data_IF_791956789157
#
_entry.id   IF_791956789157
#
_cell.length_a   1.000
_cell.length_b   1.000
_cell.length_c   1.000
_cell.angle_alpha   90.00
_cell.angle_beta   90.00
_cell.angle_gamma   90.00
#
_symmetry.space_group_name_H-M   'P 1'
#
loop_
_entity.id
_entity.type
_entity.pdbx_description
1 polymer ?
#
# COMPACT_ATOMS: atom_id res chain seq x y z
N UNK A 1 -1.61 -5.38 28.11
CA UNK A 1 -0.97 -4.56 26.29
C UNK A 1 -0.72 -3.47 26.93
N UNK A 2 0.86 -3.36 27.43
CA UNK A 2 1.83 -2.16 27.99
C UNK A 2 2.71 -1.81 26.74
N UNK A 3 3.00 -2.54 25.72
CA UNK A 3 3.97 -2.61 24.95
C UNK A 3 4.71 -1.76 23.96
N UNK A 4 3.33 -0.74 23.39
CA UNK A 4 3.86 0.10 22.41
C UNK A 4 3.46 1.48 22.84
N UNK A 5 3.74 1.71 24.06
CA UNK A 5 3.95 3.36 24.26
C UNK A 5 5.43 3.73 25.19
N UNK A 6 6.49 2.59 25.08
CA UNK A 6 7.59 3.38 25.86
C UNK A 6 8.48 3.50 24.48
N UNK A 7 8.62 3.35 23.11
CA UNK A 7 10.09 3.35 22.31
C UNK A 7 9.01 5.18 21.09
N UNK A 8 7.93 5.42 21.02
CA UNK A 8 7.54 6.58 20.17
C UNK A 8 7.97 7.65 21.49
N UNK A 9 8.25 8.50 21.46
CA UNK A 9 8.89 9.52 22.19
C UNK A 9 8.28 10.58 21.37
N UNK A 10 7.11 10.34 20.77
CA UNK A 10 6.09 11.84 19.60
C UNK A 10 4.92 11.41 20.64
N UNK A 11 4.99 12.41 21.64
CA UNK A 11 3.17 12.74 22.13
C UNK A 11 1.94 13.02 21.35
N UNK A 12 1.76 11.18 21.13
CA UNK A 12 0.54 10.89 20.34
C UNK A 12 -0.52 11.99 20.83
N UNK A 13 -0.86 12.92 19.62
CA UNK A 13 -1.41 13.94 19.75
C UNK A 13 -3.05 13.11 20.12
N UNK A 14 -3.65 13.64 20.64
CA UNK A 14 -4.94 13.18 21.28
C UNK A 14 -6.43 12.70 20.23
N UNK A 15 -6.18 12.39 19.06
CA UNK A 15 -6.77 11.86 17.75
C UNK A 15 -6.93 10.41 18.71
N UNK A 16 -8.12 10.32 18.90
CA UNK A 16 -8.49 8.78 19.33
C UNK A 16 -7.86 7.67 18.13
N UNK A 17 -7.21 6.74 19.19
CA UNK A 17 -6.42 6.07 18.06
C UNK A 17 -7.72 5.00 17.34
N UNK A 18 -9.06 4.95 17.92
CA UNK A 18 -9.97 4.36 17.51
C UNK A 18 -10.37 5.04 15.66
N UNK A 19 -10.41 6.27 15.85
CA UNK A 19 -10.14 6.63 14.47
C UNK A 19 -9.25 6.39 13.33
N UNK A 20 -8.13 6.47 14.06
CA UNK A 20 -7.13 5.66 13.15
C UNK A 20 -6.91 4.60 12.65
N UNK A 21 -7.22 3.60 13.72
CA UNK A 21 -7.71 1.93 13.31
C UNK A 21 -9.10 1.99 12.53
N UNK A 22 -9.89 3.04 12.56
CA UNK A 22 -10.74 2.51 11.96
C UNK A 22 -11.12 3.54 10.36
N UNK A 23 -9.85 4.43 10.26
CA UNK A 23 -9.62 4.80 9.19
C UNK A 23 -8.15 4.00 8.21
N UNK A 24 -7.59 2.98 9.24
CA UNK A 24 -6.72 1.90 8.62
C UNK A 24 -7.31 0.87 7.88
N UNK A 25 -8.54 0.25 8.50
CA UNK A 25 -9.22 -0.74 8.49
C UNK A 25 -9.99 -0.18 6.97
N UNK A 26 -10.19 1.04 7.19
CA UNK A 26 -11.36 1.49 5.87
C UNK A 26 -10.59 1.84 4.69
N UNK A 27 -9.63 2.39 4.77
CA UNK A 27 -8.70 2.68 3.71
C UNK A 27 -7.97 1.29 2.93
N UNK A 28 -7.47 0.30 3.98
CA UNK A 28 -7.25 -1.09 3.04
C UNK A 28 -8.07 -1.83 2.68
N UNK A 29 -9.45 -2.23 3.40
CA UNK A 29 -10.72 -2.46 2.50
C UNK A 29 -11.06 -1.95 1.58
N UNK A 30 -11.59 -0.28 1.28
CA UNK A 30 -11.62 0.53 -0.14
C UNK A 30 -10.59 0.69 -0.44
N UNK A 31 -9.27 0.40 -0.66
CA UNK A 31 -8.17 0.63 -1.40
C UNK A 31 -8.27 -0.84 -2.09
N UNK A 32 -8.69 -1.88 -1.59
CA UNK A 32 -8.23 -3.41 -1.79
C UNK A 32 -9.61 -3.34 -3.11
N UNK A 33 -10.99 -3.21 -2.29
CA UNK A 33 -12.04 -3.13 -3.11
C UNK A 33 -12.14 -2.26 -4.51
N UNK A 34 -11.47 -0.98 -4.33
CA UNK A 34 -11.07 -0.48 -5.83
C UNK A 34 -10.43 -0.66 -6.84
N UNK A 35 -9.48 -1.69 -6.09
CA UNK A 35 -7.91 -2.51 -6.61
C UNK A 35 -8.68 -3.44 -7.86
N UNK A 36 -9.59 -4.31 -7.31
CA UNK A 36 -10.45 -5.46 -7.66
C UNK A 36 -10.81 -4.94 -9.08
N UNK A 37 -11.68 -3.88 -8.70
CA UNK A 37 -12.00 -2.81 -10.26
C UNK A 37 -10.89 -2.61 -11.15
N UNK A 38 -9.95 -3.10 -10.96
CA UNK A 38 -9.05 -2.14 -11.54
C UNK A 38 -8.55 -0.96 -11.75
N UNK A 39 -8.88 -0.55 -10.12
CA UNK A 39 -8.44 1.16 -10.57
C UNK A 39 -7.02 1.62 -9.50
N UNK A 40 -6.69 2.40 -10.72
CA UNK A 40 -5.67 3.10 -10.58
C UNK A 40 -5.28 3.88 -8.98
N UNK A 41 -6.20 4.50 -8.81
CA UNK A 41 -6.53 5.18 -7.56
C UNK A 41 -6.96 4.11 -6.22
N UNK A 42 -7.04 3.15 -6.91
CA UNK A 42 -7.19 1.62 -5.80
C UNK A 42 -6.13 1.61 -5.05
N UNK A 43 -5.08 1.13 -5.96
CA UNK A 43 -3.82 1.09 -6.23
C UNK A 43 -2.49 2.19 -5.22
N UNK A 44 -3.11 2.88 -5.74
CA UNK A 44 -2.59 4.80 -5.02
C UNK A 44 -3.00 4.48 -3.74
N UNK A 45 -4.24 4.20 -2.82
CA UNK A 45 -4.41 3.72 -1.63
C UNK A 45 -4.11 3.05 -0.86
N UNK A 46 -4.02 1.88 -1.32
CA UNK A 46 -3.00 0.89 -0.96
C UNK A 46 -1.47 1.32 -0.58
N UNK A 47 -1.12 1.55 -2.24
CA UNK A 47 0.79 2.13 -1.70
C UNK A 47 0.83 2.89 -0.30
N UNK A 48 0.01 3.91 -0.34
CA UNK A 48 -0.28 4.26 0.95
C UNK A 48 -0.36 4.37 2.01
N UNK A 49 -1.19 3.80 2.06
CA UNK A 49 -1.69 2.55 3.46
C UNK A 49 -0.54 1.87 3.49
N UNK A 50 0.34 1.09 2.43
CA UNK A 50 1.58 0.20 2.95
C UNK A 50 2.28 1.62 3.28
N UNK A 51 2.79 1.98 2.65
CA UNK A 51 3.72 3.37 2.90
C UNK A 51 3.80 3.45 4.34
N UNK A 52 2.91 3.80 5.44
CA UNK A 52 2.69 4.08 6.23
C UNK A 52 2.55 3.06 7.49
N UNK A 53 1.65 1.59 6.90
CA UNK A 53 1.85 0.91 8.08
C UNK A 53 2.78 -0.27 7.98
N UNK A 54 3.95 -0.27 7.18
CA UNK A 54 5.42 -0.77 6.89
C UNK A 54 6.16 -0.38 7.73
N UNK A 55 6.82 0.87 8.05
CA UNK A 55 7.74 1.09 9.29
C UNK A 55 7.23 1.24 10.39
N UNK A 56 5.70 1.30 10.72
CA UNK A 56 4.97 2.14 12.19
C UNK A 56 4.62 0.70 13.16
N UNK A 57 4.66 -0.43 12.36
CA UNK A 57 3.69 -2.19 12.47
C UNK A 57 5.05 -2.65 12.85
N UNK A 58 6.21 -3.24 11.56
CA UNK A 58 7.59 -3.87 11.90
C UNK A 58 8.93 -3.37 12.68
N UNK A 59 8.05 -3.37 13.69
CA UNK A 59 9.78 -2.66 14.62
C UNK A 59 10.69 -3.62 14.96
N UNK A 60 10.95 -4.83 13.67
CA UNK A 60 11.73 -6.00 13.48
C UNK A 60 13.19 -4.86 13.68
N UNK A 61 13.45 -4.40 13.89
CA UNK A 61 15.00 -3.14 13.95
C UNK A 61 15.43 -3.26 15.59
N UNK A 62 14.28 -3.60 16.08
CA UNK A 62 14.22 -3.83 18.01
C UNK A 62 14.64 -5.24 18.58
N UNK A 63 14.67 -6.04 17.46
CA UNK A 63 15.00 -7.47 18.03
C UNK A 63 16.12 -7.97 17.16
N UNK A 64 16.85 -8.95 17.75
CA UNK A 64 18.20 -9.70 17.23
C UNK A 64 18.11 -10.46 16.61
N UNK A 65 18.86 -10.21 15.20
CA UNK A 65 18.02 -11.21 14.33
C UNK A 65 17.99 -12.95 14.33
N UNK A 66 18.67 -13.00 15.56
CA UNK A 66 18.22 -14.59 16.10
C UNK A 66 17.01 -14.35 16.60
N UNK A 67 16.48 -13.89 16.88
CA UNK A 67 14.98 -14.27 17.84
C UNK A 67 14.03 -14.11 16.80
N UNK A 68 12.98 -15.26 17.17
CA UNK A 68 12.14 -16.16 16.18
C UNK A 68 10.95 -14.82 15.48
N UNK A 69 10.95 -14.15 16.45
CA UNK A 69 9.96 -12.98 16.78
C UNK A 69 10.45 -11.69 15.25
N UNK A 70 11.75 -11.67 15.53
CA UNK A 70 12.90 -11.17 14.00
C UNK A 70 12.25 -11.49 13.19
N UNK A 71 12.61 -13.10 11.99
CA UNK A 71 12.18 -13.48 11.30
C UNK A 71 10.82 -13.32 10.92
N UNK A 72 10.04 -13.68 11.78
CA UNK A 72 8.60 -13.69 11.83
C UNK A 72 8.05 -12.28 11.17
N UNK A 73 8.28 -11.35 11.92
CA UNK A 73 8.21 -9.73 11.48
C UNK A 73 8.98 -9.74 10.37
N UNK A 74 9.84 -9.80 9.86
CA UNK A 74 10.95 -9.40 8.56
C UNK A 74 10.06 -10.23 7.66
N UNK A 75 9.72 -11.67 8.00
CA UNK A 75 9.03 -12.19 6.86
C UNK A 75 7.67 -11.37 5.86
N UNK A 76 6.87 -10.91 7.34
CA UNK A 76 5.65 -10.00 6.88
C UNK A 76 6.35 -8.72 6.46
N UNK A 77 6.84 -8.42 6.84
CA UNK A 77 7.37 -7.04 6.36
C UNK A 77 7.64 -7.21 4.66
N UNK A 78 8.81 -8.69 4.23
CA UNK A 78 8.74 -8.85 3.04
C UNK A 78 7.88 -9.23 2.29
N UNK A 79 6.23 -9.55 3.10
CA UNK A 79 5.19 -9.94 1.95
C UNK A 79 4.56 -9.22 1.26
N UNK A 80 4.58 -7.75 2.79
CA UNK A 80 4.07 -6.24 2.43
C UNK A 80 4.73 -5.96 1.29
N UNK A 81 6.54 -5.93 1.22
CA UNK A 81 7.25 -5.01 0.73
C UNK A 81 6.70 -5.46 -1.39
N UNK A 82 6.91 -6.98 -0.96
CA UNK A 82 6.38 -7.84 -2.45
C UNK A 82 4.98 -7.14 -3.34
N UNK A 83 3.80 -6.91 -1.84
CA UNK A 83 2.92 -6.74 -2.56
C UNK A 83 2.91 -5.06 -3.11
N UNK A 84 3.93 -4.13 -2.24
CA UNK A 84 3.93 -2.95 -2.81
C UNK A 84 4.70 -3.05 -4.19
N UNK A 85 5.14 -3.75 -4.57
CA UNK A 85 5.69 -3.91 -5.72
C UNK A 85 5.02 -4.02 -6.95
N UNK A 86 4.70 -5.06 -6.53
CA UNK A 86 3.38 -5.47 -7.07
C UNK A 86 2.05 -4.82 -7.59
N UNK A 87 1.50 -3.64 -6.72
CA UNK A 87 1.00 -2.54 -6.75
C UNK A 87 1.65 -1.61 -7.90
N UNK A 88 3.08 -1.07 -7.76
CA UNK A 88 3.62 -0.53 -8.46
C UNK A 88 4.08 -1.22 -9.92
N UNK A 89 4.07 -2.32 -10.15
CA UNK A 89 3.84 -2.92 -11.71
C UNK A 89 2.68 -2.86 -12.24
N UNK A 90 1.47 -2.81 -11.64
CA UNK A 90 0.65 -3.10 -12.09
C UNK A 90 -0.12 -1.18 -12.62
N UNK A 91 0.46 0.07 -11.73
CA UNK A 91 0.62 1.54 -11.91
C UNK A 91 1.06 1.60 -13.13
N UNK A 92 2.91 0.79 -13.00
CA UNK A 92 3.48 0.90 -14.16
C UNK A 92 2.76 0.92 -15.75
N UNK A 93 2.35 -0.60 -15.53
CA UNK A 93 1.54 -1.10 -16.55
C UNK A 93 0.14 -0.28 -17.14
N UNK A 94 -0.42 -0.26 -16.06
CA UNK A 94 -1.36 0.73 -16.42
C UNK A 94 -0.81 2.16 -17.57
N UNK A 95 -0.21 2.66 -16.91
CA UNK A 95 0.42 3.86 -17.63
C UNK A 95 1.46 3.84 -19.00
N UNK A 96 1.79 2.36 -19.26
CA UNK A 96 2.85 2.16 -20.69
C UNK A 96 1.77 1.18 -21.65
N UNK A 97 0.80 0.86 -21.26
CA UNK A 97 -0.35 0.46 -22.32
C UNK A 97 -0.99 1.54 -22.88
N UNK A 98 -0.64 1.77 -23.89
CA UNK A 98 -0.64 3.08 -25.44
C UNK A 98 -2.25 2.62 -25.04
N UNK A 99 -3.30 3.82 -24.76
CA UNK A 99 -4.78 3.61 -24.98
C UNK A 99 -4.35 3.69 -26.49
N UNK A 100 -5.02 2.59 -26.98
CA UNK A 100 -4.95 2.36 -28.34
C UNK A 100 -6.16 3.45 -28.90
N UNK A 101 -5.49 4.34 -29.21
CA UNK A 101 -6.32 5.71 -29.80
C UNK A 101 -7.47 4.95 -30.96
N UNK A 102 -7.94 4.62 -30.57
CA UNK A 102 -9.59 4.05 -31.52
C UNK A 102 -8.58 5.23 -32.85
N UNK A 103 -8.15 4.47 -34.08
CA UNK A 103 -7.82 5.09 -35.58
C UNK A 103 -8.58 5.90 -36.02
N UNK A 104 -8.78 6.83 -36.11
CA UNK A 104 -9.67 7.80 -36.63
C UNK A 104 -9.20 7.25 -37.88
N UNK A 105 -10.49 6.66 -38.63
CA UNK A 105 -10.40 5.74 -39.88
C UNK A 105 -10.53 7.55 -40.66
N UNK A 106 -9.34 7.66 -41.11
CA UNK A 106 -9.21 8.84 -42.36
C UNK A 106 -10.01 8.17 -43.41
N UNK A 107 -10.89 8.39 -43.60
CA UNK A 107 -12.03 7.94 -44.81
C UNK A 107 -10.89 8.72 -46.20
N UNK A 108 -10.61 8.15 -46.95
CA UNK A 108 -9.63 8.42 -48.12
C UNK A 108 -11.35 8.96 -48.97
N UNK A 109 -11.28 10.29 -49.41
CA UNK A 109 -12.16 10.80 -50.17
C UNK A 109 -11.35 10.09 -51.75
N UNK A 110 -12.35 9.45 -52.76
CA UNK A 110 -11.94 8.88 -54.17
C UNK A 110 -12.07 10.23 -54.66
N UNK A 111 -11.10 10.45 -55.59
CA UNK A 111 -11.77 11.82 -56.77
C UNK A 111 -11.47 10.76 -58.13
#
# INVERSE_FOLDING_TARGET
MKHVASHIGIAVPHVEMRHVIASTIFLKGFGGLLFIFSSSFGAYLLLVYLAFITPVVYDFYNYDIEKAEFVQLFSKFNQNLALFGALLFFLGMKNSIPKRQKKKVTKTKTN
#
